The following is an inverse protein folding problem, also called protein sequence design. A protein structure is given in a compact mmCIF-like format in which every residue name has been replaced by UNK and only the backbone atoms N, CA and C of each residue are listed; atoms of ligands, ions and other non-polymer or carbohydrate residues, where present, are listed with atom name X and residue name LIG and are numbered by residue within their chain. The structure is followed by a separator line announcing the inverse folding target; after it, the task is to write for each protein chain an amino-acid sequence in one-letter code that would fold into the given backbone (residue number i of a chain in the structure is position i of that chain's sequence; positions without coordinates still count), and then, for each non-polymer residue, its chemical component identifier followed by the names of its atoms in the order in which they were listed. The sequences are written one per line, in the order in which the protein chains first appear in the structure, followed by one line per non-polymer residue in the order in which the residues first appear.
data_IF_934504506164
#
_entry.id   IF_934504506164
#
_cell.length_a   1.000
_cell.length_b   1.000
_cell.length_c   1.000
_cell.angle_alpha   90.00
_cell.angle_beta   90.00
_cell.angle_gamma   90.00
#
_symmetry.space_group_name_H-M   'P 1'
#
loop_
_entity.id
_entity.type
_entity.pdbx_description
1 polymer ?
#
# COMPACT_ATOMS: atom_id res chain seq x y z
N UNK A 1 55.81 -39.31 -11.57
CA UNK A 1 55.92 -38.42 -10.50
C UNK A 1 54.83 -38.03 -9.26
N UNK A 2 54.75 -38.95 -8.47
CA UNK A 2 53.48 -38.42 -7.15
C UNK A 2 53.23 -36.91 -7.53
N UNK A 3 51.47 -37.01 -7.26
CA UNK A 3 51.10 -37.08 -5.72
C UNK A 3 49.32 -36.66 -6.28
N UNK A 4 48.57 -37.86 -5.01
CA UNK A 4 47.50 -38.32 -4.65
C UNK A 4 47.28 -36.95 -3.19
N UNK A 5 45.54 -36.63 -3.16
CA UNK A 5 45.01 -36.24 -2.33
C UNK A 5 43.81 -37.05 -2.26
N UNK A 6 43.18 -37.93 -1.80
CA UNK A 6 41.63 -38.69 -1.43
C UNK A 6 40.51 -37.56 -0.94
N UNK A 7 39.50 -38.14 -1.69
CA UNK A 7 37.97 -37.98 -0.51
C UNK A 7 37.57 -39.40 0.01
N UNK A 8 37.18 -39.41 1.14
CA UNK A 8 36.96 -41.06 1.52
C UNK A 8 35.42 -40.95 1.48
N UNK A 9 34.93 -42.15 0.95
CA UNK A 9 33.96 -42.80 0.92
C UNK A 9 33.42 -43.22 2.14
N UNK A 10 31.95 -43.64 2.92
CA UNK A 10 31.72 -44.03 3.55
C UNK A 10 30.07 -44.61 3.57
N UNK A 11 30.36 -46.03 2.97
CA UNK A 11 29.32 -46.84 2.86
C UNK A 11 28.91 -47.61 3.65
N UNK A 12 27.86 -48.35 4.45
CA UNK A 12 27.36 -48.93 5.35
C UNK A 12 26.17 -49.88 4.92
N UNK A 13 26.77 -51.55 4.85
CA UNK A 13 25.69 -51.81 4.09
C UNK A 13 24.79 -52.74 4.99
N UNK A 14 23.37 -53.47 4.82
CA UNK A 14 22.72 -54.60 4.58
C UNK A 14 22.32 -54.98 6.02
N UNK A 15 20.78 -55.19 6.59
CA UNK A 15 20.50 -56.48 6.14
C UNK A 15 18.85 -56.66 5.53
N UNK A 16 18.66 -57.11 4.80
CA UNK A 16 17.03 -58.22 4.90
C UNK A 16 16.93 -59.51 5.50
N UNK A 17 15.97 -59.59 5.66
CA UNK A 17 15.43 -60.56 5.97
C UNK A 17 13.98 -60.68 6.19
N UNK A 18 13.46 -61.51 5.23
CA UNK A 18 11.93 -61.75 5.27
C UNK A 18 11.50 -63.35 6.06
N UNK A 19 10.09 -63.21 6.53
CA UNK A 19 9.45 -64.27 6.81
C UNK A 19 7.87 -64.16 7.31
N UNK A 20 7.61 -64.68 6.58
CA UNK A 20 6.04 -65.21 6.43
C UNK A 20 5.30 -66.03 7.37
N UNK A 21 4.14 -65.81 7.92
CA UNK A 21 3.04 -66.72 8.62
C UNK A 21 2.44 -66.18 9.61
N UNK A 22 1.09 -66.90 9.54
CA UNK A 22 -0.26 -66.61 10.24
C UNK A 22 -0.11 -67.17 11.67
N UNK A 23 -1.42 -66.00 12.28
CA UNK A 23 -1.34 -66.75 13.73
C UNK A 23 -2.52 -65.64 14.63
N UNK A 24 -3.72 -66.22 14.95
CA UNK A 24 -4.56 -65.33 15.48
C UNK A 24 -4.75 -64.63 17.03
N UNK A 25 -5.39 -63.47 17.17
CA UNK A 25 -5.16 -62.53 18.21
C UNK A 25 -6.66 -62.62 18.64
N UNK A 26 -6.44 -63.19 19.82
CA UNK A 26 -7.95 -63.39 20.35
C UNK A 26 -8.08 -61.49 21.22
N UNK A 27 -9.76 -61.31 21.12
CA UNK A 27 -10.01 -60.52 21.85
C UNK A 27 -10.39 -60.21 23.05
N UNK A 28 -9.53 -59.40 23.85
CA UNK A 28 -9.68 -59.01 25.71
C UNK A 28 -10.48 -57.73 25.49
N UNK A 29 -11.14 -58.09 26.44
CA UNK A 29 -12.78 -57.25 27.20
C UNK A 29 -12.13 -55.51 26.93
N UNK A 30 -12.59 -54.63 26.80
CA UNK A 30 -12.84 -53.55 27.49
C UNK A 30 -12.79 -53.35 28.44
N UNK A 31 -12.34 -52.52 29.38
CA UNK A 31 -12.36 -51.68 30.88
C UNK A 31 -13.10 -50.52 30.30
N UNK A 32 -14.08 -50.40 30.89
CA UNK A 32 -15.54 -49.27 30.55
C UNK A 32 -14.51 -48.29 31.76
N UNK A 33 -14.07 -47.15 31.36
CA UNK A 33 -13.38 -45.49 32.06
C UNK A 33 -14.77 -45.01 32.82
N UNK A 34 -14.81 -44.65 33.99
CA UNK A 34 -15.82 -44.03 34.38
C UNK A 34 -15.94 -42.47 33.61
N UNK A 35 -17.23 -42.17 33.66
CA UNK A 35 -17.73 -41.10 32.66
C UNK A 35 -16.83 -39.60 33.54
N UNK A 36 -16.22 -38.58 32.99
CA UNK A 36 -15.86 -37.74 33.33
C UNK A 36 -16.78 -37.13 33.84
N UNK A 37 -16.59 -36.19 35.08
CA UNK A 37 -18.02 -34.87 35.69
C UNK A 37 -17.59 -33.85 34.66
N UNK A 38 -19.16 -33.70 34.23
CA UNK A 38 -19.84 -33.13 33.07
C UNK A 38 -19.67 -31.53 33.32
N UNK A 39 -18.76 -31.34 32.51
CA UNK A 39 -18.80 -29.77 32.46
C UNK A 39 -20.29 -29.22 32.26
N UNK A 40 -20.54 -27.91 33.28
CA UNK A 40 -21.27 -27.41 32.94
C UNK A 40 -21.46 -26.58 31.46
N UNK A 41 -22.70 -26.57 30.52
CA UNK A 41 -22.71 -25.98 29.87
C UNK A 41 -22.73 -24.57 29.37
N UNK A 42 -21.47 -23.90 28.54
CA UNK A 42 -21.45 -22.41 28.70
C UNK A 42 -22.58 -22.08 28.21
N UNK A 43 -23.03 -20.75 28.78
CA UNK A 43 -24.55 -20.14 27.82
C UNK A 43 -24.14 -19.89 26.82
N UNK A 44 -25.07 -20.15 25.77
CA UNK A 44 -25.33 -20.68 24.71
C UNK A 44 -25.40 -19.12 24.37
N UNK A 45 -24.45 -18.72 23.60
CA UNK A 45 -24.54 -17.26 23.23
C UNK A 45 -25.38 -16.99 22.22
N UNK A 46 -26.35 -15.44 22.71
CA UNK A 46 -27.17 -15.01 22.55
C UNK A 46 -27.17 -15.07 20.60
N UNK A 47 -28.43 -15.40 20.38
CA UNK A 47 -28.13 -15.43 18.52
C UNK A 47 -28.12 -14.30 17.97
N UNK A 48 -26.70 -14.51 17.69
CA UNK A 48 -25.87 -13.34 16.59
C UNK A 48 -26.63 -12.95 15.73
N UNK A 49 -27.46 -11.48 15.43
CA UNK A 49 -27.52 -11.24 14.30
C UNK A 49 -26.30 -11.40 12.84
N UNK A 50 -27.03 -12.23 12.13
CA UNK A 50 -26.22 -12.87 11.31
C UNK A 50 -25.85 -11.89 10.04
N UNK A 51 -24.97 -11.07 10.03
CA UNK A 51 -24.74 -10.51 8.24
C UNK A 51 -23.79 -11.33 7.22
N UNK A 52 -23.36 -10.77 6.49
CA UNK A 52 -23.01 -11.57 5.28
C UNK A 52 -21.90 -12.48 5.80
N UNK A 53 -21.82 -13.75 5.09
CA UNK A 53 -20.74 -15.12 5.92
C UNK A 53 -20.13 -15.00 4.43
N UNK A 54 -18.64 -15.46 4.38
CA UNK A 54 -17.65 -15.62 3.33
C UNK A 54 -16.61 -16.94 3.57
N UNK A 55 -16.00 -17.44 2.89
CA UNK A 55 -15.40 -18.48 2.50
C UNK A 55 -14.29 -18.19 3.50
N UNK A 56 -13.51 -16.99 3.77
CA UNK A 56 -12.55 -17.29 4.07
C UNK A 56 -12.11 -15.76 4.79
N UNK A 57 -10.91 -15.37 5.80
CA UNK A 57 -10.71 -14.31 6.53
C UNK A 57 -9.60 -13.23 5.17
N UNK A 58 -9.24 -12.27 4.88
CA UNK A 58 -8.69 -12.04 3.65
C UNK A 58 -7.99 -11.72 4.37
N UNK A 59 -6.24 -11.87 3.72
CA UNK A 59 -5.44 -11.50 3.44
C UNK A 59 -5.72 -9.66 3.20
N UNK A 60 -5.31 -8.52 3.70
CA UNK A 60 -5.28 -7.30 3.55
C UNK A 60 -4.44 -6.29 3.68
N UNK A 61 -4.21 -5.55 3.12
CA UNK A 61 -2.87 -4.17 3.25
C UNK A 61 -3.05 -3.59 4.35
N UNK A 62 -2.02 -2.63 4.91
CA UNK A 62 -2.38 -1.43 5.40
C UNK A 62 -3.16 -0.52 4.85
N UNK A 63 -2.45 0.20 3.49
CA UNK A 63 -3.62 0.59 2.62
C UNK A 63 -5.14 0.03 2.12
N UNK A 64 -5.46 -1.11 2.04
CA UNK A 64 -6.53 -1.48 1.62
C UNK A 64 -7.65 -1.33 3.06
N UNK A 65 -7.02 -1.99 4.09
CA UNK A 65 -7.40 -1.33 5.46
C UNK A 65 -7.96 -0.15 5.91
N UNK A 66 -7.10 0.96 5.05
CA UNK A 66 -7.52 2.31 5.09
C UNK A 66 -8.59 2.87 4.21
N UNK A 67 -8.81 2.09 2.97
CA UNK A 67 -9.40 2.30 1.87
C UNK A 67 -10.71 1.91 2.33
N UNK A 68 -10.93 0.71 3.19
CA UNK A 68 -12.30 0.17 3.39
C UNK A 68 -13.20 0.76 4.45
N UNK A 69 -11.81 1.31 5.33
CA UNK A 69 -12.57 2.00 6.51
C UNK A 69 -12.79 3.63 6.00
N UNK A 70 -12.57 3.76 5.00
CA UNK A 70 -13.06 5.57 4.10
C UNK A 70 -14.80 5.39 4.18
N UNK A 71 -14.86 4.14 3.50
CA UNK A 71 -16.16 3.88 3.16
C UNK A 71 -17.25 4.30 4.00
N UNK A 72 -17.13 3.68 4.62
CA UNK A 72 -18.49 3.92 6.14
C UNK A 72 -18.17 5.33 6.62
N UNK A 73 -16.92 6.43 6.47
CA UNK A 73 -17.09 7.23 6.56
C UNK A 73 -17.96 8.28 6.09
N UNK A 74 -17.51 8.00 4.72
CA UNK A 74 -17.80 8.43 2.95
C UNK A 74 -19.66 8.39 3.16
N UNK A 75 -19.51 6.92 3.50
CA UNK A 75 -21.36 6.57 3.48
C UNK A 75 -21.98 7.17 4.95
N UNK A 76 -21.40 7.79 5.59
CA UNK A 76 -22.09 7.82 6.65
C UNK A 76 -22.82 6.91 7.30
N UNK A 77 -22.31 5.44 7.26
CA UNK A 77 -22.93 4.46 7.86
C UNK A 77 -23.57 4.71 9.17
N UNK A 78 -25.22 4.47 9.63
CA UNK A 78 -25.15 4.45 11.24
C UNK A 78 -25.00 3.31 11.72
N UNK A 79 -24.57 3.73 13.44
CA UNK A 79 -24.46 3.29 14.21
C UNK A 79 -25.62 1.76 14.42
N UNK A 80 -25.50 0.10 14.92
CA UNK A 80 -26.71 -0.28 15.40
C UNK A 80 -25.74 -1.63 16.00
N UNK A 81 -26.44 -2.02 16.54
CA UNK A 81 -25.75 -3.32 17.34
C UNK A 81 -26.81 -4.24 16.61
N UNK A 82 -27.66 -4.16 16.01
CA UNK A 82 -29.03 -5.23 15.16
C UNK A 82 -29.11 -4.44 14.02
N UNK A 83 -28.46 -3.72 13.30
CA UNK A 83 -28.34 -3.32 11.82
C UNK A 83 -26.77 -4.26 10.98
N UNK A 84 -27.29 -4.63 9.60
CA UNK A 84 -26.34 -4.82 8.87
C UNK A 84 -26.15 -3.66 7.79
N UNK A 85 -24.83 -3.53 6.94
CA UNK A 85 -24.73 -2.55 6.19
C UNK A 85 -24.39 -3.22 4.43
N UNK A 86 -23.94 -2.97 3.69
CA UNK A 86 -24.62 -3.81 2.54
C UNK A 86 -23.05 -2.37 1.84
N UNK A 87 -22.24 -3.22 1.39
CA UNK A 87 -21.26 -2.30 0.13
C UNK A 87 -20.24 -3.24 -0.48
N UNK A 88 -19.78 -2.70 -1.56
CA UNK A 88 -18.70 -3.44 -2.49
C UNK A 88 -17.98 -4.46 -1.44
N UNK A 89 -17.56 -4.01 -0.08
CA UNK A 89 -16.63 -4.82 0.58
C UNK A 89 -17.78 -6.31 1.11
N UNK A 90 -18.58 -6.29 1.34
CA UNK A 90 -19.43 -6.85 1.82
C UNK A 90 -20.91 -6.71 2.71
N UNK A 91 -21.03 -7.44 3.26
CA UNK A 91 -22.33 -7.30 4.33
C UNK A 91 -22.27 -7.49 6.04
N UNK A 92 -21.81 -6.46 6.49
CA UNK A 92 -21.33 -6.40 8.12
C UNK A 92 -21.97 -5.67 8.99
N UNK A 93 -22.02 -6.19 10.58
CA UNK A 93 -22.83 -5.31 11.36
C UNK A 93 -22.40 -3.95 11.49
N UNK A 94 -23.62 -3.08 11.18
CA UNK A 94 -23.28 -1.36 12.02
C UNK A 94 -22.73 -1.04 13.26
N UNK A 95 -21.95 -1.86 14.10
CA UNK A 95 -20.93 -1.79 15.10
C UNK A 95 -19.53 -1.69 15.29
N UNK A 96 -19.48 -0.83 15.87
CA UNK A 96 -17.52 -0.79 16.21
C UNK A 96 -17.00 -1.76 15.57
N UNK A 97 -17.68 -3.37 16.07
CA UNK A 97 -16.39 -4.57 16.04
C UNK A 97 -16.74 -5.40 14.54
N UNK A 98 -17.90 -5.32 13.92
CA UNK A 98 -18.44 -5.51 12.87
C UNK A 98 -18.03 -4.49 11.43
N UNK A 99 -18.05 -2.82 12.03
CA UNK A 99 -17.13 -1.84 11.35
C UNK A 99 -15.42 -2.65 11.20
N UNK A 100 -15.28 -2.75 12.15
CA UNK A 100 -13.35 -3.51 12.28
C UNK A 100 -13.46 -4.95 11.38
N UNK A 101 -14.59 -5.70 11.29
CA UNK A 101 -14.48 -6.75 10.82
C UNK A 101 -14.75 -6.51 8.83
N UNK A 102 -15.53 -5.73 8.55
CA UNK A 102 -15.43 -4.86 7.31
C UNK A 102 -13.92 -4.50 6.73
N UNK A 103 -13.65 -3.92 7.67
CA UNK A 103 -12.01 -3.25 7.44
C UNK A 103 -11.29 -4.15 7.27
N UNK A 104 -10.74 -5.55 8.06
CA UNK A 104 -9.83 -6.25 7.69
C UNK A 104 -10.32 -7.47 7.07
N UNK A 105 -11.46 -7.39 6.27
CA UNK A 105 -12.09 -8.28 5.22
C UNK A 105 -12.56 -9.90 5.88
N UNK A 106 -12.63 -9.94 7.27
CA UNK A 106 -12.95 -10.98 7.78
C UNK A 106 -14.38 -11.88 7.43
N UNK A 107 -14.50 -12.88 7.24
CA UNK A 107 -15.23 -13.87 6.99
C UNK A 107 -16.47 -13.76 7.67
N UNK A 108 -16.81 -13.14 8.50
CA UNK A 108 -18.31 -12.78 9.21
C UNK A 108 -18.02 -11.37 9.94
N UNK A 109 -19.07 -10.80 10.69
CA UNK A 109 -18.86 -10.27 11.71
C UNK A 109 -18.37 -10.10 13.13
N UNK A 110 -17.37 -10.15 13.57
CA UNK A 110 -16.86 -10.83 14.59
C UNK A 110 -16.78 -9.48 16.30
N UNK A 111 -17.15 -10.29 17.40
CA UNK A 111 -17.02 -9.22 18.49
C UNK A 111 -15.83 -8.17 18.94
N UNK A 112 -15.86 -7.49 19.95
CA UNK A 112 -14.87 -7.52 20.56
C UNK A 112 -14.53 -8.99 21.38
N UNK A 113 -15.08 -9.77 21.55
CA UNK A 113 -14.81 -10.91 22.37
C UNK A 113 -14.14 -11.93 21.53
N UNK A 114 -14.16 -11.67 20.33
CA UNK A 114 -13.72 -12.71 19.12
C UNK A 114 -12.63 -12.42 18.41
N UNK A 115 -12.24 -10.95 18.65
CA UNK A 115 -11.31 -10.55 17.39
C UNK A 115 -9.89 -10.70 17.87
N UNK A 116 -9.66 -11.47 19.40
CA UNK A 116 -9.00 -12.33 19.61
C UNK A 116 -8.37 -13.70 19.18
N UNK A 117 -9.42 -13.82 18.11
CA UNK A 117 -9.24 -15.44 17.52
C UNK A 117 -8.45 -15.12 15.89
N UNK A 118 -8.82 -13.98 15.33
CA UNK A 118 -8.07 -13.41 14.17
C UNK A 118 -7.02 -12.47 14.10
N UNK A 119 -6.55 -11.84 15.63
CA UNK A 119 -5.52 -10.22 15.95
C UNK A 119 -4.48 -10.98 17.08
N UNK A 120 -3.43 -10.60 16.89
CA UNK A 120 -2.57 -10.74 18.38
C UNK A 120 -2.42 -9.15 19.24
N UNK A 121 -2.02 -9.37 20.54
CA UNK A 121 -1.71 -8.06 20.88
C UNK A 121 -0.48 -7.76 20.26
N UNK A 122 -0.18 -6.10 20.42
CA UNK A 122 1.75 -5.61 19.78
C UNK A 122 1.72 -4.61 21.44
N UNK A 123 2.98 -4.21 21.33
CA UNK A 123 3.29 -3.32 21.27
C UNK A 123 2.95 -1.97 21.57
N UNK A 124 2.63 -0.83 22.02
CA UNK A 124 2.14 0.60 21.57
C UNK A 124 2.78 1.11 21.06
N UNK A 125 4.31 0.79 20.78
CA UNK A 125 4.80 1.42 20.10
C UNK A 125 4.84 1.22 18.70
N UNK A 126 4.64 -0.17 18.51
CA UNK A 126 4.39 -0.68 17.20
C UNK A 126 3.70 -0.81 16.51
N UNK A 127 2.37 0.26 16.69
CA UNK A 127 1.17 0.40 16.00
C UNK A 127 1.36 1.81 15.01
N UNK A 128 0.83 0.90 13.85
CA UNK A 128 0.58 1.59 12.35
C UNK A 128 -0.74 1.51 11.87
N UNK A 129 -0.84 2.08 10.90
CA UNK A 129 -1.86 2.34 10.76
C UNK A 129 -2.94 1.19 10.15
N UNK A 130 -3.89 0.45 10.04
CA UNK A 130 -4.67 -0.81 10.01
C UNK A 130 -4.38 -1.75 10.90
N UNK A 131 -3.56 -1.40 12.17
CA UNK A 131 -3.72 -1.81 13.44
C UNK A 131 -4.88 -1.43 14.22
N UNK A 132 -5.73 -2.31 15.28
CA UNK A 132 -6.87 -1.54 16.39
C UNK A 132 -6.55 -1.71 17.83
N UNK A 133 -7.25 -0.62 18.19
CA UNK A 133 -6.79 0.06 19.94
C UNK A 133 -8.73 -0.99 20.25
N UNK A 134 -8.24 -2.64 21.16
CA UNK A 134 -9.22 -3.08 21.53
C UNK A 134 -9.22 -2.64 23.38
N UNK A 135 -10.71 -2.99 22.90
CA UNK A 135 -11.52 -3.21 24.95
C UNK A 135 -11.94 -4.03 24.91
N UNK A 136 -12.53 -5.01 26.02
CA UNK A 136 -14.01 -4.96 26.25
C UNK A 136 -14.94 -3.77 26.04
N UNK A 137 -16.05 -4.25 25.21
CA UNK A 137 -17.23 -3.69 24.41
C UNK A 137 -17.05 -2.32 23.47
N UNK A 138 -15.33 -2.14 23.23
CA UNK A 138 -15.13 -1.57 22.27
C UNK A 138 -14.20 -1.48 21.55
N UNK A 139 -14.19 -1.34 20.31
CA UNK A 139 -13.25 -1.03 19.36
C UNK A 139 -12.74 -0.37 18.52
N UNK A 140 -11.58 0.15 18.00
CA UNK A 140 -11.23 1.41 16.99
C UNK A 140 -10.20 1.25 15.99
N UNK A 141 -10.30 1.42 15.12
CA UNK A 141 -8.81 1.62 13.85
C UNK A 141 -7.78 2.61 14.38
N UNK A 142 -6.94 1.98 14.60
CA UNK A 142 -5.80 3.19 14.94
C UNK A 142 -5.50 3.82 13.23
N UNK A 143 -5.15 4.88 12.95
CA UNK A 143 -5.16 5.30 11.64
C UNK A 143 -4.29 6.25 11.00
N UNK A 144 -3.39 6.63 12.36
CA UNK A 144 -2.09 7.47 12.61
C UNK A 144 -2.16 7.98 14.00
N UNK A 145 -0.97 8.89 14.08
CA UNK A 145 -1.05 9.81 15.31
C UNK A 145 -1.12 11.19 14.30
N UNK A 146 -1.86 11.82 15.53
CA UNK A 146 -2.40 13.53 15.60
C UNK A 146 -1.07 13.85 15.70
N UNK A 147 0.07 13.74 16.69
CA UNK A 147 1.06 14.09 16.97
C UNK A 147 2.31 13.68 16.90
N UNK A 148 3.44 14.46 16.32
CA UNK A 148 4.83 14.04 16.30
C UNK A 148 5.26 13.05 17.12
N UNK A 149 5.28 13.51 18.97
CA UNK A 149 5.60 12.76 20.31
C UNK A 149 4.91 11.24 19.90
N UNK A 150 3.77 10.75 19.08
CA UNK A 150 3.43 9.91 19.22
C UNK A 150 2.53 9.21 20.30
N UNK A 151 1.61 10.19 21.16
CA UNK A 151 0.86 10.33 22.33
C UNK A 151 -0.81 10.23 22.11
N UNK A 152 -1.23 11.21 20.71
CA UNK A 152 -2.60 11.27 20.65
C UNK A 152 -2.93 10.52 19.19
N UNK A 153 -3.38 8.82 19.40
CA UNK A 153 -4.26 8.35 17.97
C UNK A 153 -4.90 9.20 17.65
N UNK A 154 -4.94 9.37 16.35
CA UNK A 154 -6.19 9.34 15.47
C UNK A 154 -6.42 8.15 14.95
N UNK A 155 -7.87 7.75 15.19
CA UNK A 155 -8.71 6.80 15.15
C UNK A 155 -9.78 7.39 14.25
N UNK A 156 -10.49 5.72 13.56
CA UNK A 156 -11.56 5.93 12.92
C UNK A 156 -12.25 4.49 13.62
N UNK A 157 -13.33 5.36 13.89
CA UNK A 157 -14.58 4.64 15.02
C UNK A 157 -15.78 4.77 14.65
N UNK A 158 -16.77 3.56 14.61
CA UNK A 158 -18.25 3.29 14.54
C UNK A 158 -18.85 3.26 16.02
N UNK A 159 -19.27 4.28 16.57
CA UNK A 159 -19.44 4.06 18.11
C UNK A 159 -20.31 4.42 18.47
N UNK A 160 -21.96 4.71 19.39
CA UNK A 160 -22.67 5.05 19.56
C UNK A 160 -23.10 6.27 20.09
N UNK A 161 -24.26 6.92 20.14
CA UNK A 161 -25.74 6.02 20.25
C UNK A 161 -26.14 5.35 18.86
N UNK A 162 -27.10 4.55 19.20
CA UNK A 162 -28.07 4.04 17.89
C UNK A 162 -28.45 5.47 16.43
N UNK A 163 -27.81 5.14 15.80
CA UNK A 163 -27.73 6.07 14.46
C UNK A 163 -26.45 6.87 14.30
N UNK A 164 -25.64 7.20 14.96
CA UNK A 164 -24.32 8.02 14.31
C UNK A 164 -23.60 7.57 13.65
N UNK A 165 -23.14 8.22 13.11
CA UNK A 165 -22.03 7.82 11.78
C UNK A 165 -20.91 7.06 12.43
N UNK A 166 -20.69 6.70 11.37
CA UNK A 166 -18.80 6.49 11.66
C UNK A 166 -18.27 7.44 11.83
N UNK A 167 -17.10 8.11 12.43
CA UNK A 167 -16.62 9.00 12.86
C UNK A 167 -14.64 8.75 12.54
N UNK A 168 -14.15 9.46 12.55
CA UNK A 168 -12.64 10.11 12.59
C UNK A 168 -12.19 11.29 13.90
N UNK A 169 -11.28 10.50 15.19
CA UNK A 169 -10.88 11.89 15.70
C UNK A 169 -10.17 11.21 16.33
N UNK A 170 -8.61 12.07 16.77
CA UNK A 170 -8.07 12.15 17.93
C UNK A 170 -8.21 11.58 19.14
N UNK A 171 -7.54 10.43 19.89
CA UNK A 171 -8.15 10.42 21.27
C UNK A 171 -7.11 11.23 22.12
N UNK A 172 -6.52 11.28 23.38
CA UNK A 172 -5.80 11.66 24.56
C UNK A 172 -5.22 10.80 24.75
N UNK A 173 -3.84 10.34 25.21
CA UNK A 173 -3.20 9.49 25.59
C UNK A 173 -3.85 9.00 26.68
N UNK A 174 -3.95 9.33 27.66
CA UNK A 174 -4.94 8.94 29.10
C UNK A 174 -6.05 7.96 28.54
N UNK A 175 -6.42 7.79 27.38
CA UNK A 175 -8.04 7.63 27.03
C UNK A 175 -7.31 6.34 26.23
N UNK A 176 -6.53 6.30 25.01
CA UNK A 176 -5.42 5.27 24.55
C UNK A 176 -5.17 4.33 25.38
N UNK A 177 -4.46 4.92 26.48
CA UNK A 177 -3.66 4.05 27.72
C UNK A 177 -4.98 2.41 27.91
N UNK A 178 -6.25 3.17 27.88
CA UNK A 178 -7.01 2.16 28.56
C UNK A 178 -7.40 1.17 27.50
N UNK A 179 -6.54 0.84 26.25
CA UNK A 179 -6.78 -0.32 24.87
C UNK A 179 -5.83 -0.83 25.05
N UNK A 180 -5.75 -2.39 24.53
CA UNK A 180 -4.60 -3.49 24.14
C UNK A 180 -4.62 -2.92 22.73
N UNK A 181 -3.38 -2.25 21.81
CA UNK A 181 -3.12 -2.74 20.63
C UNK A 181 -3.27 -4.26 20.08
N UNK A 182 -4.04 -4.30 19.12
CA UNK A 182 -4.02 -5.28 18.29
C UNK A 182 -3.80 -5.31 16.88
N UNK A 183 -3.05 -6.14 16.12
CA UNK A 183 -2.73 -6.48 15.39
C UNK A 183 -3.79 -7.53 14.21
N UNK A 184 -4.11 -7.52 13.48
CA UNK A 184 -4.76 -8.54 11.97
C UNK A 184 -3.82 -9.40 12.04
N UNK A 185 -3.75 -11.08 12.14
CA UNK A 185 -3.20 -12.16 11.87
C UNK A 185 -2.88 -12.32 10.01
N UNK A 186 -3.55 -11.38 9.36
CA UNK A 186 -3.18 -11.77 7.93
C UNK A 186 -3.30 -10.20 7.09
N UNK A 187 -3.06 -9.06 8.26
CA UNK A 187 -1.95 -7.90 7.86
C UNK A 187 -0.95 -7.97 6.83
N UNK A 188 -1.15 -7.72 5.65
CA UNK A 188 0.09 -7.40 4.88
C UNK A 188 0.74 -5.88 4.72
N UNK A 189 2.19 -5.58 4.79
CA UNK A 189 2.45 -4.00 4.93
C UNK A 189 1.61 -3.84 3.70
N UNK A 190 1.69 -2.63 2.71
CA UNK A 190 1.85 -2.28 1.43
C UNK A 190 2.87 -2.35 1.06
N UNK A 191 3.11 -2.56 -0.28
CA UNK A 191 4.36 -2.61 -1.12
C UNK A 191 4.51 -0.80 -0.65
N UNK A 192 6.05 -1.20 -0.38
CA UNK A 192 6.72 -0.37 0.39
C UNK A 192 6.56 1.20 -0.69
N UNK A 193 6.67 2.20 0.63
CA UNK A 193 6.09 3.60 0.10
C UNK A 193 6.19 4.03 -1.50
N UNK A 194 7.43 3.51 -1.91
CA UNK A 194 7.97 4.22 -3.32
C UNK A 194 6.97 3.36 -4.68
N UNK A 195 6.43 4.00 -5.57
CA UNK A 195 6.29 3.64 -6.80
C UNK A 195 7.81 2.96 -7.74
N UNK A 196 7.83 1.80 -8.13
CA UNK A 196 9.28 1.39 -8.32
C UNK A 196 9.28 0.61 -9.81
N UNK A 197 10.19 0.02 -10.50
CA UNK A 197 9.68 -1.04 -11.65
C UNK A 197 9.25 -2.14 -11.37
N UNK A 198 9.99 -2.36 -9.94
CA UNK A 198 10.14 -3.84 -9.51
C UNK A 198 9.08 -3.69 -8.18
N UNK A 199 8.10 -2.88 -7.92
CA UNK A 199 7.34 -2.90 -6.93
C UNK A 199 7.96 -2.77 -5.28
N UNK A 200 9.15 -2.72 -5.01
CA UNK A 200 10.05 -3.25 -3.76
C UNK A 200 10.04 -1.55 -3.42
N UNK A 201 8.83 -0.24 -3.66
CA UNK A 201 9.36 0.65 -3.30
C UNK A 201 10.82 1.69 -2.87
N UNK A 202 11.81 1.08 -3.26
CA UNK A 202 12.99 1.70 -3.87
C UNK A 202 13.08 1.81 -5.67
N UNK A 203 13.93 3.36 -5.64
CA UNK A 203 13.92 3.48 -6.60
C UNK A 203 14.94 2.49 -7.86
N UNK A 204 14.41 2.69 -8.55
CA UNK A 204 15.19 1.92 -9.67
C UNK A 204 15.85 3.13 -10.52
N UNK A 205 16.89 2.39 -11.07
CA UNK A 205 17.37 3.07 -12.39
C UNK A 205 17.09 3.11 -14.14
N UNK A 206 16.84 3.92 -14.75
CA UNK A 206 16.66 3.89 -16.08
C UNK A 206 17.25 4.61 -17.00
N UNK A 207 18.02 3.59 -18.31
CA UNK A 207 18.52 5.13 -19.49
C UNK A 207 17.90 4.27 -20.21
N UNK A 208 17.33 5.09 -21.53
CA UNK A 208 17.59 5.19 -22.67
C UNK A 208 18.53 5.62 -23.15
N UNK A 209 19.21 3.95 -24.23
CA UNK A 209 20.22 3.67 -24.87
C UNK A 209 20.41 4.29 -26.64
N UNK A 210 20.87 4.39 -27.18
CA UNK A 210 21.29 4.75 -28.35
C UNK A 210 20.33 4.18 -29.68
N UNK A 211 20.15 2.93 -28.80
CA UNK A 211 18.82 1.80 -30.17
C UNK A 211 17.69 2.40 -29.69
N UNK A 212 17.21 2.79 -28.72
CA UNK A 212 15.95 3.32 -28.23
C UNK A 212 15.24 2.09 -27.15
N UNK A 213 16.51 1.47 -26.75
CA UNK A 213 16.30 0.45 -25.95
C UNK A 213 16.19 1.42 -24.72
N UNK A 214 15.18 0.48 -23.95
CA UNK A 214 14.96 0.96 -22.45
C UNK A 214 15.65 0.16 -21.42
N UNK A 215 17.03 0.51 -21.18
CA UNK A 215 17.73 -0.38 -19.67
C UNK A 215 17.32 -0.29 -18.48
N UNK A 216 16.89 -0.57 -17.69
CA UNK A 216 16.95 -0.74 -16.04
C UNK A 216 17.79 -1.58 -15.09
N UNK A 217 17.63 -0.58 -14.33
CA UNK A 217 18.60 -1.63 -13.30
C UNK A 217 17.82 -1.81 -11.90
N UNK A 218 17.87 -2.61 -11.08
CA UNK A 218 17.05 -2.86 -9.86
C UNK A 218 17.69 -2.41 -8.56
N UNK A 219 17.37 -1.67 -8.34
CA UNK A 219 18.15 -1.28 -6.34
C UNK A 219 17.66 -2.11 -5.51
N UNK A 220 17.90 -3.34 -5.46
CA UNK A 220 18.21 -3.98 -4.15
C UNK A 220 18.68 -4.14 -2.73
N UNK A 221 19.90 -2.71 -2.90
CA UNK A 221 20.78 -2.88 -1.75
C UNK A 221 20.38 -1.18 -1.22
N UNK A 222 19.59 -0.73 -1.45
CA UNK A 222 19.71 1.10 -1.43
C UNK A 222 20.58 1.46 -1.58
N UNK A 223 21.13 2.07 -0.54
CA UNK A 223 22.67 2.86 -0.17
C UNK A 223 23.78 2.02 -0.41
N UNK A 224 23.76 0.93 -0.51
CA UNK A 224 25.07 0.35 -0.08
C UNK A 224 25.83 0.66 -1.67
N UNK A 225 26.75 0.29 -1.78
CA UNK A 225 28.10 0.46 -2.79
C UNK A 225 27.28 -0.88 -3.80
N UNK A 226 27.49 -0.17 -5.17
CA UNK A 226 26.48 -0.89 -6.67
C UNK A 226 25.40 -1.46 -5.71
N UNK A 227 24.47 -1.04 -5.46
CA UNK A 227 22.83 -1.76 -5.31
C UNK A 227 22.32 -2.44 -6.10
N UNK A 228 23.18 -1.92 -7.71
CA UNK A 228 22.66 -2.84 -8.29
C UNK A 228 22.09 -4.95 -8.60
N UNK A 229 21.36 -5.22 -8.33
CA UNK A 229 21.34 -6.30 -8.06
C UNK A 229 20.40 -7.12 -9.10
N UNK A 230 19.94 -6.41 -9.92
CA UNK A 230 19.42 -7.21 -11.01
C UNK A 230 19.39 -5.93 -12.60
N UNK A 231 19.54 -6.34 -13.85
CA UNK A 231 19.43 -4.96 -14.94
C UNK A 231 18.48 -6.20 -16.01
N UNK A 232 17.65 -5.11 -17.03
CA UNK A 232 16.48 -5.56 -17.95
C UNK A 232 16.32 -4.61 -19.13
N UNK A 233 16.45 -5.53 -20.19
CA UNK A 233 15.45 -4.45 -21.30
C UNK A 233 14.50 -4.31 -20.97
N UNK A 234 14.01 -3.02 -20.80
CA UNK A 234 12.43 -3.00 -19.98
C UNK A 234 11.44 -2.52 -21.15
N UNK A 235 11.79 -2.03 -22.03
CA UNK A 235 11.10 -1.04 -23.32
C UNK A 235 12.14 -1.26 -25.18
N UNK A 236 11.53 -0.68 -26.25
CA UNK A 236 11.89 -0.16 -27.10
C UNK A 236 11.18 0.74 -28.17
N UNK A 237 12.14 1.64 -28.65
CA UNK A 237 11.65 2.33 -29.49
C UNK A 237 10.85 3.75 -28.59
N UNK A 238 12.05 3.63 -27.42
CA UNK A 238 11.95 5.14 -26.55
C UNK A 238 13.04 6.20 -27.26
N UNK A 239 12.77 7.31 -26.70
CA UNK A 239 13.69 8.80 -26.44
C UNK A 239 14.16 8.95 -25.32
N UNK A 240 14.74 9.82 -24.89
CA UNK A 240 15.15 10.45 -23.70
C UNK A 240 13.63 11.60 -23.26
N UNK A 241 13.10 12.05 -24.15
CA UNK A 241 12.10 13.66 -24.57
C UNK A 241 10.75 12.76 -24.41
N UNK A 242 10.29 11.09 -24.85
CA UNK A 242 9.20 10.98 -24.64
C UNK A 242 8.63 9.75 -23.23
N UNK A 243 9.80 9.46 -22.66
CA UNK A 243 9.78 8.29 -21.77
C UNK A 243 9.61 8.98 -20.40
N UNK A 244 8.62 8.44 -19.72
CA UNK A 244 7.76 8.34 -18.72
C UNK A 244 7.46 7.31 -17.45
N UNK A 245 7.95 7.40 -16.42
CA UNK A 245 7.34 6.64 -15.81
C UNK A 245 6.70 7.08 -14.39
N UNK A 246 5.49 6.13 -14.14
CA UNK A 246 4.74 6.70 -13.12
C UNK A 246 4.21 5.54 -12.53
N UNK A 247 3.24 5.55 -11.38
CA UNK A 247 2.45 4.54 -11.01
C UNK A 247 0.72 5.25 -11.32
N UNK A 248 0.49 4.39 -12.22
CA UNK A 248 -1.12 4.80 -12.82
C UNK A 248 -2.45 4.24 -12.04
N UNK A 249 -1.74 3.13 -11.34
CA UNK A 249 -3.17 2.09 -10.82
C UNK A 249 -3.33 2.02 -9.11
N UNK A 250 -1.86 2.70 -9.07
CA UNK A 250 -1.81 2.60 -7.03
C UNK A 250 -0.97 1.19 -6.54
N UNK A 251 -1.02 0.34 -7.64
CA UNK A 251 -0.13 -1.43 -7.09
C UNK A 251 1.25 -1.09 -6.49
N UNK A 252 1.95 0.37 -6.81
CA UNK A 252 3.45 0.33 -6.58
C UNK A 252 4.65 -0.07 -7.77
N UNK A 253 3.95 -0.89 -8.58
CA UNK A 253 4.98 -1.09 -10.05
C UNK A 253 4.29 0.37 -10.22
N UNK A 254 5.72 1.11 -11.54
CA UNK A 254 5.34 1.53 -12.21
C UNK A 254 5.25 1.42 -13.59
N UNK A 255 4.31 2.08 -14.22
CA UNK A 255 3.99 1.60 -15.93
C UNK A 255 5.17 2.49 -16.64
N UNK A 256 5.46 2.34 -17.85
CA UNK A 256 6.06 2.73 -18.72
C UNK A 256 5.33 3.80 -19.40
N UNK A 257 5.26 5.18 -19.92
CA UNK A 257 4.44 6.31 -20.51
C UNK A 257 5.27 6.96 -21.76
N UNK A 258 4.87 6.65 -23.02
CA UNK A 258 5.04 7.67 -23.95
C UNK A 258 4.07 8.52 -24.52
N UNK A 259 5.10 9.79 -24.51
CA UNK A 259 4.34 11.07 -25.51
C UNK A 259 4.55 11.34 -26.56
N UNK A 260 4.04 11.00 -27.52
CA UNK A 260 3.97 11.16 -29.39
C UNK A 260 4.04 12.36 -29.80
N UNK A 261 4.55 12.23 -30.92
CA UNK A 261 4.74 13.66 -31.48
C UNK A 261 3.43 14.39 -31.87
N UNK A 262 2.01 13.25 -31.86
CA UNK A 262 0.80 14.33 -32.16
C UNK A 262 -0.41 14.55 -30.63
N UNK A 263 0.95 14.42 -29.89
CA UNK A 263 0.47 14.22 -28.50
C UNK A 263 -0.04 13.33 -28.08
N UNK A 264 -0.44 12.11 -28.01
CA UNK A 264 -1.06 11.42 -27.81
C UNK A 264 -0.08 10.99 -25.99
N UNK A 265 -0.71 10.78 -24.97
CA UNK A 265 0.15 9.81 -23.89
C UNK A 265 -0.51 8.50 -24.02
N UNK A 266 0.64 7.77 -24.59
CA UNK A 266 -0.08 6.18 -23.72
C UNK A 266 0.64 5.61 -22.69
N UNK A 267 0.73 4.47 -22.36
CA UNK A 267 0.61 4.00 -21.23
C UNK A 267 1.04 2.20 -21.52
N UNK A 268 1.75 1.37 -20.85
CA UNK A 268 1.11 0.34 -20.32
C UNK A 268 1.81 0.17 -19.15
N UNK A 269 0.81 -1.09 -19.05
CA UNK A 269 0.69 -1.61 -17.81
C UNK A 269 1.97 -2.58 -17.23
N UNK A 270 2.24 -2.22 -15.78
CA UNK A 270 3.33 -2.87 -15.30
C UNK A 270 2.86 -4.75 -14.91
N UNK A 271 2.78 -5.65 -15.24
CA UNK A 271 1.81 -6.62 -14.91
C UNK A 271 3.06 -7.63 -14.58
N UNK A 272 4.39 -7.67 -14.82
CA UNK A 272 5.68 -8.48 -14.44
C UNK A 272 6.48 -8.14 -13.41
N UNK A 273 6.45 -6.61 -12.98
CA UNK A 273 7.19 -6.11 -12.16
C UNK A 273 8.66 -5.77 -12.92
N UNK A 274 9.46 -6.42 -11.87
CA UNK A 274 11.08 -5.94 -13.08
C UNK A 274 11.66 -7.55 -13.49
N UNK A 275 10.70 -7.29 -14.57
CA UNK A 275 11.54 -8.54 -16.01
C UNK A 275 11.93 -8.01 -17.28
N UNK A 276 11.94 -8.55 -18.29
CA UNK A 276 12.18 -8.19 -19.81
C UNK A 276 10.73 -7.97 -20.17
N UNK A 277 10.81 -6.72 -20.78
CA UNK A 277 9.40 -6.06 -21.16
C UNK A 277 8.62 -6.33 -20.66
N UNK A 278 7.93 -6.27 -19.36
CA UNK A 278 7.64 -6.35 -18.13
C UNK A 278 5.83 -6.01 -18.64
N UNK A 279 5.82 -5.76 -19.77
CA UNK A 279 4.45 -4.60 -20.50
C UNK A 279 3.10 -5.32 -20.68
N UNK A 280 1.80 -5.10 -20.55
CA UNK A 280 0.71 -5.82 -20.69
C UNK A 280 0.33 -4.63 -22.11
N UNK A 281 -0.98 -5.18 -22.11
CA UNK A 281 -1.55 -4.11 -23.05
C UNK A 281 -1.34 -2.39 -22.57
N UNK A 282 -1.43 -1.83 -23.83
CA UNK A 282 -1.42 -0.25 -23.74
C UNK A 282 -2.96 0.44 -23.77
N UNK A 283 -3.06 1.70 -23.07
CA UNK A 283 -4.16 2.41 -23.34
C UNK A 283 -3.80 4.06 -23.68
N UNK A 284 -4.44 4.64 -24.55
CA UNK A 284 -4.12 6.14 -24.40
C UNK A 284 -4.98 6.90 -23.41
N UNK A 285 -4.02 7.00 -22.32
CA UNK A 285 -4.42 8.14 -21.13
C UNK A 285 -4.54 9.54 -21.53
N UNK A 286 -4.33 10.20 -22.47
CA UNK A 286 -4.24 11.36 -22.34
C UNK A 286 -4.04 11.92 -23.90
N UNK A 287 -4.35 13.17 -24.52
CA UNK A 287 -4.35 14.02 -25.96
C UNK A 287 -3.55 15.16 -25.86
N UNK A 288 -3.16 15.75 -26.70
CA UNK A 288 -2.81 17.28 -26.34
C UNK A 288 -1.71 17.75 -25.32
N UNK A 289 -1.07 16.84 -25.02
CA UNK A 289 0.27 17.24 -24.25
C UNK A 289 1.56 16.82 -24.95
N UNK A 290 2.43 17.99 -24.54
CA UNK A 290 4.08 17.80 -25.39
C UNK A 290 4.63 17.19 -24.43
N UNK A 291 5.79 16.22 -25.55
CA UNK A 291 6.58 15.32 -24.69
C UNK A 291 7.68 16.35 -23.51
N UNK A 292 7.74 17.12 -24.07
CA UNK A 292 8.64 18.00 -22.80
C UNK A 292 7.61 18.93 -21.93
N UNK A 293 6.80 18.65 -21.75
CA UNK A 293 6.01 19.69 -20.77
C UNK A 293 4.85 19.17 -20.46
N UNK A 294 5.68 17.56 -19.68
CA UNK A 294 4.64 16.53 -19.14
C UNK A 294 5.19 15.82 -17.44
N UNK A 295 4.27 16.19 -16.52
CA UNK A 295 5.08 15.38 -15.08
C UNK A 295 3.90 14.66 -14.68
N UNK A 296 4.22 13.49 -14.26
CA UNK A 296 3.18 12.89 -13.25
C UNK A 296 3.53 12.53 -11.58
N UNK A 297 2.56 12.72 -10.76
CA UNK A 297 3.31 12.70 -9.56
C UNK A 297 1.70 12.49 -8.70
N UNK A 298 1.55 11.62 -7.91
CA UNK A 298 0.40 11.13 -6.76
C UNK A 298 0.57 12.51 -5.94
N UNK A 299 -0.65 13.39 -5.84
CA UNK A 299 -0.75 15.12 -5.71
C UNK A 299 -2.39 14.53 -4.46
N UNK A 300 -3.00 13.67 -4.34
CA UNK A 300 -4.02 13.51 -3.22
C UNK A 300 -3.46 12.19 -2.32
N UNK A 301 -2.65 11.40 -2.68
CA UNK A 301 -2.05 10.61 -1.79
C UNK A 301 -2.61 9.09 -1.76
N UNK A 302 -3.73 9.32 -3.01
CA UNK A 302 -4.14 7.73 -3.11
C UNK A 302 -3.47 6.62 -3.93
N UNK A 303 -2.39 7.08 -4.16
CA UNK A 303 -0.98 6.11 -5.27
C UNK A 303 -1.26 6.35 -6.37
N UNK A 304 -2.04 7.24 -7.34
CA UNK A 304 -1.91 6.63 -8.40
C UNK A 304 -1.85 8.22 -9.04
N UNK A 305 -1.06 8.18 -9.68
CA UNK A 305 -0.10 9.22 -10.13
C UNK A 305 -1.51 10.44 -11.16
N UNK A 306 -1.18 11.40 -10.77
CA UNK A 306 -1.71 12.33 -11.72
C UNK A 306 -1.48 12.95 -12.94
N UNK A 307 -2.16 13.53 -13.89
CA UNK A 307 -0.71 14.19 -14.67
C UNK A 307 -1.04 15.67 -15.06
N UNK A 308 0.12 16.19 -15.19
CA UNK A 308 0.24 17.83 -15.05
C UNK A 308 1.09 18.21 -16.42
N UNK A 309 1.00 19.28 -15.96
CA UNK A 309 1.55 20.27 -17.50
C UNK A 309 1.72 21.42 -17.11
N UNK A 310 2.27 22.54 -17.40
CA UNK A 310 2.26 23.95 -17.55
C UNK A 310 2.00 25.01 -18.69
N UNK A 311 1.52 26.04 -18.84
CA UNK A 311 0.42 26.13 -19.95
C UNK A 311 1.79 27.49 -20.11
N UNK A 312 1.03 27.97 -21.38
CA UNK A 312 1.78 29.32 -21.77
C UNK A 312 2.00 30.43 -20.87
N UNK A 313 1.45 30.59 -20.18
CA UNK A 313 0.82 31.89 -19.28
C UNK A 313 1.59 31.62 -17.48
N UNK A 314 2.36 30.22 -17.10
CA UNK A 314 2.77 29.78 -16.22
C UNK A 314 2.32 29.20 -15.41
N UNK A 315 0.87 29.06 -15.49
CA UNK A 315 -0.09 28.27 -14.73
C UNK A 315 0.08 26.69 -14.75
N UNK A 316 0.26 25.85 -13.53
CA UNK A 316 1.00 24.60 -14.00
C UNK A 316 -0.79 23.66 -13.13
N UNK A 317 -1.60 22.94 -14.56
CA UNK A 317 -2.54 22.34 -14.48
C UNK A 317 -2.49 20.93 -14.49
N UNK A 318 -3.18 19.82 -13.53
CA UNK A 318 -3.14 19.10 -12.61
C UNK A 318 -4.37 18.47 -13.74
N UNK A 319 -4.69 16.99 -13.74
CA UNK A 319 -5.85 16.34 -13.99
C UNK A 319 -5.72 15.08 -12.74
N UNK A 320 -6.73 14.78 -12.54
CA UNK A 320 -7.06 13.56 -11.03
C UNK A 320 -6.75 12.27 -11.54
N UNK A 321 -6.58 11.60 -11.64
CA UNK A 321 -6.38 9.96 -11.98
C UNK A 321 -7.18 8.99 -10.79
N UNK A 322 -8.73 9.57 -11.66
CA UNK A 322 -9.50 8.52 -10.52
C UNK A 322 -10.33 7.40 -10.88
N UNK A 323 -9.41 6.90 -12.29
CA UNK A 323 -9.70 5.64 -12.82
C UNK A 323 -8.91 4.67 -12.66
N UNK A 324 -7.41 4.80 -11.98
CA UNK A 324 -6.33 3.90 -12.20
C UNK A 324 -6.13 3.92 -13.68
N UNK A 325 -5.44 2.32 -14.11
CA UNK A 325 -4.60 2.50 -15.08
C UNK A 325 -6.03 1.73 -16.39
N UNK A 326 -6.54 3.09 -16.94
CA UNK A 326 -8.08 3.29 -17.83
C UNK A 326 -7.94 3.96 -18.75
N UNK A 327 -8.54 4.18 -19.77
CA UNK A 327 -8.46 4.84 -20.94
C UNK A 327 -9.21 6.34 -20.49
N UNK A 328 -8.37 7.28 -20.68
CA UNK A 328 -8.81 8.65 -19.92
C UNK A 328 -9.01 9.00 -18.60
N UNK A 329 -8.25 8.52 -17.77
CA UNK A 329 -8.74 8.53 -16.27
C UNK A 329 -9.11 9.33 -15.43
N UNK A 330 -9.04 10.39 -16.19
CA UNK A 330 -8.99 12.12 -15.72
C UNK A 330 -10.92 11.78 -15.67
N UNK A 331 -11.01 12.42 -14.13
CA UNK A 331 -11.92 12.89 -13.35
C UNK A 331 -12.12 14.00 -12.72
N UNK A 332 -11.02 14.74 -12.42
CA UNK A 332 -11.70 16.46 -12.10
C UNK A 332 -10.00 16.83 -12.99
N UNK A 333 -9.90 18.33 -13.25
CA UNK A 333 -8.73 18.94 -12.97
C UNK A 333 -8.24 20.14 -11.95
N UNK A 334 -7.13 20.90 -12.12
CA UNK A 334 -7.12 21.74 -11.46
C UNK A 334 -5.91 22.66 -11.64
N UNK A 335 -5.83 24.12 -11.67
CA UNK A 335 -4.68 25.00 -11.34
C UNK A 335 -3.97 25.28 -9.86
N UNK A 336 -3.04 24.01 -9.99
CA UNK A 336 -2.22 24.17 -8.81
C UNK A 336 -1.44 24.67 -7.98
N UNK A 337 -0.84 25.91 -9.43
CA UNK A 337 0.84 26.43 -8.97
C UNK A 337 0.57 27.37 -10.20
N UNK A 338 1.03 28.67 -9.71
CA UNK A 338 1.46 29.79 -10.95
C UNK A 338 3.07 30.19 -10.88
N UNK A 339 3.14 30.79 -11.86
CA UNK A 339 4.69 31.23 -11.92
C UNK A 339 5.65 30.32 -12.25
N UNK A 340 5.43 28.92 -12.95
CA UNK A 340 6.50 28.05 -12.97
C UNK A 340 6.38 28.29 -14.64
N UNK A 341 7.81 27.63 -14.98
CA UNK A 341 7.61 26.68 -16.73
C UNK A 341 8.23 25.29 -16.52
N UNK A 342 8.02 25.07 -17.93
CA UNK A 342 8.18 23.37 -18.29
C UNK A 342 9.72 23.22 -17.97
N UNK A 343 10.49 23.88 -17.40
CA UNK A 343 12.14 23.33 -17.44
C UNK A 343 12.29 23.31 -15.80
N UNK A 344 11.31 23.77 -14.79
CA UNK A 344 11.69 24.22 -13.51
C UNK A 344 10.76 23.77 -12.54
N UNK A 345 10.05 22.42 -12.89
CA UNK A 345 9.17 21.77 -12.63
C UNK A 345 9.59 20.54 -11.95
N UNK A 346 9.21 20.25 -10.77
CA UNK A 346 9.69 18.58 -10.31
C UNK A 346 8.63 18.60 -9.14
N UNK A 347 8.13 17.15 -8.90
CA UNK A 347 7.49 16.60 -8.04
C UNK A 347 8.27 15.39 -7.03
N UNK A 348 8.00 15.60 -5.83
CA UNK A 348 8.42 14.17 -5.24
C UNK A 348 7.32 14.02 -3.99
N UNK A 349 7.34 13.38 -3.00
CA UNK A 349 7.13 13.28 -1.26
C UNK A 349 8.41 13.63 -0.67
N UNK A 350 8.55 14.53 -0.28
CA UNK A 350 9.56 14.98 0.43
C UNK A 350 9.42 14.84 2.11
N UNK A 351 8.47 14.61 2.55
CA UNK A 351 7.38 14.31 4.25
C UNK A 351 6.85 13.21 4.57
N UNK A 352 6.91 11.98 3.39
CA UNK A 352 6.11 10.86 3.49
C UNK A 352 4.64 10.69 4.19
N UNK A 353 3.98 11.92 3.59
CA UNK A 353 2.80 12.05 3.62
C UNK A 353 1.81 11.43 2.42
N UNK A 354 3.12 10.62 1.40
CA UNK A 354 2.45 10.20 0.20
C UNK A 354 1.61 11.56 -0.78
N UNK A 355 1.80 12.33 -0.62
CA UNK A 355 1.40 13.38 -1.50
C UNK A 355 2.71 14.40 -1.74
N UNK A 356 2.69 14.39 -3.13
CA UNK A 356 3.75 14.86 -3.54
C UNK A 356 3.83 16.18 -3.54
N UNK A 357 4.87 16.84 -3.11
CA UNK A 357 5.26 18.60 -2.90
C UNK A 357 5.91 18.99 -4.28
N UNK A 358 5.74 20.15 -4.37
CA UNK A 358 6.26 21.03 -6.23
C UNK A 358 7.19 21.54 -6.02
N UNK A 359 7.95 20.99 -6.45
CA UNK A 359 9.77 21.82 -6.20
C UNK A 359 10.08 22.79 -7.35
N UNK A 360 11.14 23.13 -7.30
CA UNK A 360 11.46 24.11 -8.31
C UNK A 360 13.27 24.43 -8.11
N UNK A 361 14.09 24.46 -8.97
CA UNK A 361 15.49 24.93 -8.51
C UNK A 361 15.62 26.36 -9.56
N UNK A 362 15.95 27.22 -8.52
CA UNK A 362 15.29 28.72 -8.78
C UNK A 362 17.66 28.87 -9.62
N UNK A 363 17.03 30.25 -10.41
CA UNK A 363 18.57 30.81 -11.17
C UNK A 363 19.71 30.70 -10.19
N UNK A 364 19.57 31.29 -9.13
CA UNK A 364 20.80 31.16 -7.81
C UNK A 364 21.04 29.81 -7.58
N UNK A 365 20.51 28.60 -7.88
CA UNK A 365 20.90 27.56 -7.33
C UNK A 365 20.19 27.00 -6.30
N UNK A 366 19.46 27.94 -5.36
CA UNK A 366 18.38 27.55 -4.28
C UNK A 366 17.81 26.26 -5.03
N UNK A 367 17.40 24.96 -4.04
CA UNK A 367 16.01 24.55 -4.59
C UNK A 367 14.81 24.80 -3.80
N UNK A 368 14.18 25.10 -4.09
CA UNK A 368 12.58 25.71 -3.44
C UNK A 368 11.52 24.32 -3.32
N UNK A 369 10.75 23.90 -2.16
CA UNK A 369 10.09 23.19 -2.20
C UNK A 369 8.65 23.57 -1.59
N UNK A 370 7.75 23.40 -1.58
CA UNK A 370 6.00 23.38 -1.17
C UNK A 370 5.46 22.33 -0.71
N UNK A 371 5.26 22.44 0.77
CA UNK A 371 4.13 21.38 1.37
C UNK A 371 2.73 21.27 0.76
N UNK A 372 2.43 19.83 0.30
CA UNK A 372 1.35 19.47 0.24
C UNK A 372 0.50 19.29 0.76
N UNK A 373 -0.41 20.68 1.52
CA UNK A 373 -1.46 20.54 2.88
C UNK A 373 -2.36 20.08 2.61
N UNK A 374 -3.50 20.18 1.27
CA UNK A 374 -4.78 20.06 0.82
C UNK A 374 -4.91 18.79 -0.46
N UNK A 375 -3.78 18.13 -0.83
CA UNK A 375 -4.45 17.36 -2.14
C UNK A 375 -4.48 17.87 -3.24
N UNK A 376 -5.18 17.07 -3.91
CA UNK A 376 -5.65 17.45 -5.29
C UNK A 376 -6.68 18.57 -4.81
N UNK A 377 -6.50 19.66 -4.83
CA UNK A 377 -7.02 21.06 -4.44
C UNK A 377 -6.23 22.05 -5.62
N UNK A 378 -7.08 23.42 -5.70
CA UNK A 378 -6.77 24.49 -6.21
C UNK A 378 -5.51 24.71 -5.04
N UNK A 379 -4.11 25.69 -5.47
CA UNK A 379 -3.14 25.92 -4.83
C UNK A 379 -2.99 24.91 -3.49
N UNK A 380 -2.75 23.96 -3.52
CA UNK A 380 -2.91 22.82 -2.07
C UNK A 380 -1.65 23.51 -1.29
N UNK A 381 -0.79 24.46 -1.65
CA UNK A 381 0.20 24.49 -0.95
C UNK A 381 0.12 25.23 0.24
N UNK A 382 0.36 24.85 1.27
CA UNK A 382 0.42 25.75 3.13
C UNK A 382 1.67 26.08 3.71
N UNK A 383 3.19 25.50 3.16
CA UNK A 383 4.32 25.87 3.47
C UNK A 383 5.60 25.94 2.62
N UNK A 384 6.70 26.51 2.67
CA UNK A 384 7.59 26.05 1.74
C UNK A 384 9.12 26.34 2.42
N UNK A 385 9.73 25.56 1.86
CA UNK A 385 11.42 25.91 2.73
C UNK A 385 12.29 25.89 1.30
N UNK A 386 13.61 25.76 1.68
CA UNK A 386 14.93 25.83 0.69
C UNK A 386 15.20 24.77 1.60
N UNK A 387 15.19 23.77 0.44
CA UNK A 387 15.87 22.35 0.87
C UNK A 387 17.33 21.98 0.62
N UNK A 388 17.99 22.53 -0.35
CA UNK A 388 18.98 22.41 -1.12
C UNK A 388 19.95 23.46 -1.58
N UNK A 389 21.24 23.61 -1.80
CA UNK A 389 21.57 24.59 -2.78
C UNK A 389 22.75 24.39 -3.74
N UNK A 390 23.24 24.71 -4.50
CA UNK A 390 24.25 24.88 -5.73
C UNK A 390 23.73 23.88 -6.91
N UNK A 391 22.36 23.62 -6.92
CA UNK A 391 21.96 22.77 -7.98
C UNK A 391 21.20 23.70 -9.36
N UNK A 392 21.85 22.87 -10.53
CA UNK A 392 20.77 23.15 -11.73
C UNK A 392 19.51 22.75 -11.94
N UNK A 393 19.04 22.85 -12.96
CA UNK A 393 17.88 21.57 -13.54
C UNK A 393 18.02 20.54 -13.88
N UNK A 394 20.15 20.71 -14.55
CA UNK A 394 20.43 19.65 -15.49
C UNK A 394 21.05 18.82 -14.37
N UNK A 395 21.37 18.69 -12.93
CA UNK A 395 22.01 18.25 -12.06
C UNK A 395 20.96 17.97 -10.73
N UNK A 396 19.64 17.81 -10.83
CA UNK A 396 18.76 17.40 -9.80
C UNK A 396 18.20 16.24 -10.17
N UNK A 397 17.88 15.65 -8.80
CA UNK A 397 16.81 14.34 -9.26
C UNK A 397 15.84 14.36 -7.76
N UNK A 398 15.01 13.79 -7.92
CA UNK A 398 14.28 13.37 -6.45
C UNK A 398 13.76 12.19 -6.86
N UNK A 399 14.30 11.17 -5.63
CA UNK A 399 13.79 9.58 -5.66
C UNK A 399 13.71 9.11 -4.08
N UNK A 400 12.82 8.54 -3.37
CA UNK A 400 12.62 7.77 -2.47
C UNK A 400 13.98 6.65 -2.95
N UNK A 401 14.86 6.52 -2.04
CA UNK A 401 16.24 5.52 -2.14
C UNK A 401 16.47 5.06 -1.62
N UNK A 402 15.43 4.44 -0.50
CA UNK A 402 16.00 3.42 0.48
C UNK A 402 13.96 2.78 1.00
N UNK A 403 12.92 3.39 0.78
CA UNK A 403 11.85 2.88 0.00
C UNK A 403 10.77 3.38 1.81
N UNK A 404 10.91 4.49 2.10
CA UNK A 404 10.46 4.69 3.43
C UNK A 404 9.17 5.74 2.83
N UNK A 405 8.87 6.02 1.85
CA UNK A 405 8.05 7.12 1.70
C UNK A 405 8.31 8.70 1.56
#
# INVERSE_FOLDING_TARGET
MQTTTTAKLRLLLITASAALTLGAGFAAPASAAAPEPSKTPEPKASLLFDCGRYGDNRTTTRGETLTRSRTWIDERVPYSQAACHDNKYGSYRTDCSGYLSMVWGLKSSYTTATLDQVSYAINRADLRPGDALLRPGHVALFIGWADAARTKPLVREQAGPDGSPTIERSWTQSYAATYTPMRYNRIAEDATGGSSLSGDGKADIAAVLPSGEVKAWRNGAGFAAMPWDADAIVGTGFSKDNLHFADLDGDGDKEIIAVTDNGEVKAWRNGAGFAAMPWDADVIIGTGFAKDNVHFADLDGDRKAEIITVLPNGEVKAWRNGAGFAAMPWNADAIIATGFTKNNLHFADLDGDRKAEIITVQANGEVKAWHNGAGFAAMPWNADAIIATGFTNENVHFADLDGDG
#
